data_IF_570414272754
#
_entry.id   IF_570414272754
#
_cell.length_a   1.000
_cell.length_b   1.000
_cell.length_c   1.000
_cell.angle_alpha   90.00
_cell.angle_beta   90.00
_cell.angle_gamma   90.00
#
_symmetry.space_group_name_H-M   'P 1'
#
loop_
_entity.id
_entity.type
_entity.pdbx_description
1 polymer ?
#
# COMPACT_ATOMS: atom_id res chain seq x y z
N UNK A 1 60.63 -17.08 24.25
CA UNK A 1 60.06 -18.09 23.77
C UNK A 1 58.75 -17.91 22.97
N UNK A 2 58.44 -18.26 21.96
CA UNK A 2 57.39 -18.10 20.65
C UNK A 2 56.26 -18.42 22.11
N UNK A 3 55.10 -18.08 22.04
CA UNK A 3 54.10 -18.64 22.47
C UNK A 3 53.73 -20.25 21.73
N UNK A 4 53.51 -20.79 22.72
CA UNK A 4 52.41 -22.37 22.34
C UNK A 4 51.56 -22.00 20.72
N UNK A 5 52.34 -22.73 20.04
CA UNK A 5 50.69 -22.92 18.77
C UNK A 5 50.00 -23.92 19.26
N UNK A 6 48.48 -23.27 19.33
CA UNK A 6 47.64 -23.54 20.16
C UNK A 6 46.85 -24.74 19.19
N UNK A 7 46.75 -25.04 18.14
CA UNK A 7 46.67 -26.39 17.33
C UNK A 7 47.45 -27.54 17.34
N UNK A 8 48.71 -27.15 18.15
CA UNK A 8 49.11 -28.29 18.80
C UNK A 8 48.77 -28.19 19.96
N UNK A 9 47.98 -28.14 20.89
CA UNK A 9 47.65 -28.43 22.07
C UNK A 9 46.42 -28.44 22.30
N UNK A 10 45.14 -27.79 21.23
CA UNK A 10 44.02 -28.08 21.69
C UNK A 10 43.30 -28.14 20.23
N UNK A 11 42.38 -28.51 20.40
CA UNK A 11 40.76 -28.39 19.45
C UNK A 11 39.83 -27.31 19.30
N UNK A 12 39.96 -26.22 18.48
CA UNK A 12 39.06 -25.18 18.43
C UNK A 12 37.79 -25.78 18.03
N UNK A 13 36.34 -25.89 18.19
CA UNK A 13 35.11 -25.78 16.97
C UNK A 13 34.77 -24.11 17.72
N UNK A 14 33.84 -23.71 16.86
CA UNK A 14 33.22 -22.79 16.83
C UNK A 14 32.12 -22.98 16.08
N UNK A 15 30.44 -22.45 15.88
CA UNK A 15 29.77 -22.88 15.57
C UNK A 15 28.25 -21.81 16.40
N UNK A 16 27.60 -20.81 15.42
CA UNK A 16 26.92 -19.99 15.71
C UNK A 16 25.39 -20.66 15.21
N UNK A 17 24.66 -20.59 15.56
CA UNK A 17 22.76 -20.50 15.21
C UNK A 17 22.24 -19.76 14.76
N UNK A 18 21.61 -19.82 13.68
CA UNK A 18 20.49 -18.71 13.31
C UNK A 18 19.54 -18.97 14.39
N UNK A 19 18.92 -18.10 14.54
CA UNK A 19 17.65 -17.47 15.38
C UNK A 19 16.45 -18.20 14.47
N UNK A 20 16.03 -18.81 15.49
CA UNK A 20 15.21 -20.25 14.25
C UNK A 20 15.04 -20.86 13.92
N UNK A 21 16.52 -21.47 14.03
CA UNK A 21 16.88 -22.93 13.56
C UNK A 21 16.99 -24.32 14.37
N UNK A 22 16.20 -25.29 14.03
CA UNK A 22 16.30 -26.37 14.99
C UNK A 22 17.25 -26.90 15.94
N UNK A 23 17.05 -27.20 17.05
CA UNK A 23 17.97 -27.50 17.87
C UNK A 23 18.80 -28.95 17.35
N UNK A 24 17.86 -29.61 16.75
CA UNK A 24 18.13 -30.76 16.90
C UNK A 24 18.34 -31.35 15.11
N UNK A 25 18.34 -30.46 14.43
CA UNK A 25 18.70 -30.01 13.24
C UNK A 25 20.35 -29.88 12.97
N UNK A 26 21.05 -31.11 12.56
CA UNK A 26 22.96 -30.44 12.63
C UNK A 26 23.05 -29.87 10.88
N UNK A 27 23.93 -28.47 11.61
CA UNK A 27 24.53 -28.44 10.37
C UNK A 27 25.03 -29.00 9.13
N UNK A 28 25.33 -28.86 8.17
CA UNK A 28 25.38 -29.39 6.84
C UNK A 28 27.28 -29.55 7.22
N UNK A 29 27.76 -30.52 6.43
CA UNK A 29 29.33 -30.45 6.42
C UNK A 29 30.44 -29.74 6.06
N UNK A 30 29.94 -29.40 4.65
CA UNK A 30 30.12 -28.20 4.13
C UNK A 30 30.35 -27.09 4.90
N UNK A 31 28.69 -26.85 6.24
CA UNK A 31 29.33 -25.58 6.55
C UNK A 31 30.42 -25.85 7.91
N UNK A 32 30.14 -26.84 8.04
CA UNK A 32 31.38 -27.53 9.20
C UNK A 32 32.88 -26.77 8.81
N UNK A 33 33.31 -27.50 7.85
CA UNK A 33 34.71 -27.60 7.04
C UNK A 33 34.83 -25.77 6.81
N UNK A 34 33.81 -25.02 6.39
CA UNK A 34 34.32 -23.98 5.92
C UNK A 34 34.25 -22.88 7.43
N UNK A 35 33.33 -23.35 8.52
CA UNK A 35 33.74 -22.59 9.74
C UNK A 35 34.90 -23.26 10.63
N UNK A 36 35.91 -24.31 10.05
CA UNK A 36 36.44 -24.63 10.26
C UNK A 36 38.06 -23.87 9.51
N UNK A 37 37.71 -23.85 8.50
CA UNK A 37 38.48 -22.80 7.69
C UNK A 37 38.84 -21.29 8.10
N UNK A 38 38.03 -21.18 8.76
CA UNK A 38 37.82 -19.58 9.10
C UNK A 38 38.79 -19.56 10.34
N UNK A 39 38.37 -21.22 11.81
CA UNK A 39 39.38 -21.35 12.99
C UNK A 39 41.04 -21.38 12.53
N UNK A 40 40.99 -22.39 11.77
CA UNK A 40 42.42 -22.37 10.93
C UNK A 40 42.76 -20.72 10.53
N UNK A 41 42.56 -20.42 9.81
CA UNK A 41 43.09 -18.74 8.88
C UNK A 41 43.35 -18.07 10.34
N UNK A 42 42.39 -17.85 11.58
CA UNK A 42 42.46 -17.36 12.91
C UNK A 42 43.87 -17.89 13.98
N UNK A 43 43.92 -19.19 13.74
CA UNK A 43 45.03 -19.85 14.44
C UNK A 43 46.35 -19.84 13.91
N UNK A 44 45.98 -19.73 12.13
CA UNK A 44 47.56 -19.23 11.73
C UNK A 44 48.06 -17.86 11.50
N UNK A 45 47.62 -17.13 12.20
CA UNK A 45 47.55 -15.65 12.52
C UNK A 45 47.22 -14.97 10.86
N UNK A 46 46.21 -15.52 10.48
CA UNK A 46 46.05 -14.90 9.23
C UNK A 46 45.26 -14.16 8.82
N UNK A 47 44.35 -14.28 9.78
CA UNK A 47 42.97 -13.68 10.38
C UNK A 47 42.69 -13.17 11.66
N UNK A 48 42.63 -11.97 11.76
CA UNK A 48 42.21 -10.99 12.77
C UNK A 48 41.08 -11.26 13.66
N UNK A 49 41.65 -11.61 14.92
CA UNK A 49 40.44 -12.01 16.09
C UNK A 49 39.21 -11.54 16.19
N UNK A 50 39.26 -10.08 16.09
CA UNK A 50 38.04 -8.87 15.51
C UNK A 50 37.15 -9.57 14.31
N UNK A 51 37.40 -10.36 13.39
CA UNK A 51 36.23 -10.54 12.22
C UNK A 51 35.85 -11.41 12.49
N UNK A 52 36.38 -13.08 13.36
CA UNK A 52 36.03 -13.89 13.12
C UNK A 52 34.49 -14.37 13.61
N UNK A 53 34.00 -13.45 14.86
CA UNK A 53 32.83 -14.07 14.73
C UNK A 53 31.46 -13.49 13.51
N UNK A 54 32.10 -12.60 12.79
CA UNK A 54 30.90 -11.58 11.65
C UNK A 54 31.66 -12.97 10.63
N UNK A 55 32.83 -13.25 10.45
CA UNK A 55 33.37 -14.68 9.10
C UNK A 55 32.60 -15.51 9.66
N UNK A 56 32.40 -16.21 10.89
CA UNK A 56 31.58 -17.56 10.74
C UNK A 56 30.48 -17.33 10.48
N UNK A 57 29.28 -16.13 11.27
CA UNK A 57 28.11 -16.06 10.84
C UNK A 57 27.59 -16.17 9.56
N UNK A 58 28.71 -15.13 8.90
CA UNK A 58 27.82 -15.24 7.54
C UNK A 58 28.39 -16.40 6.66
N UNK A 59 29.60 -17.13 7.34
CA UNK A 59 29.71 -18.71 5.98
C UNK A 59 28.57 -19.64 6.64
N UNK A 60 28.21 -19.67 7.79
CA UNK A 60 27.00 -20.02 7.74
C UNK A 60 26.06 -19.48 7.06
N UNK A 61 25.45 -18.67 6.88
CA UNK A 61 24.32 -18.05 6.03
C UNK A 61 24.54 -18.16 5.20
N UNK A 62 25.34 -18.02 4.40
CA UNK A 62 25.84 -18.20 2.89
C UNK A 62 25.81 -19.60 2.57
N UNK A 63 25.79 -20.57 3.38
CA UNK A 63 25.54 -22.00 3.54
C UNK A 63 24.35 -23.02 3.43
N UNK A 64 23.47 -22.34 4.01
CA UNK A 64 21.96 -22.72 4.25
C UNK A 64 21.41 -22.41 2.79
N UNK A 65 20.15 -23.87 2.38
CA UNK A 65 19.46 -23.88 1.21
C UNK A 65 18.16 -24.01 1.33
N UNK A 66 17.90 -24.03 2.37
CA UNK A 66 16.12 -23.92 2.76
C UNK A 66 15.98 -22.59 3.73
N UNK A 67 14.18 -22.74 2.89
CA UNK A 67 14.28 -21.63 3.68
C UNK A 67 14.09 -20.33 3.55
N UNK A 68 13.56 -19.12 4.47
CA UNK A 68 13.90 -17.90 4.50
C UNK A 68 15.02 -17.11 5.42
N UNK A 69 15.94 -15.82 4.91
CA UNK A 69 16.36 -15.67 5.83
C UNK A 69 16.34 -14.43 6.06
N UNK A 70 15.76 -13.36 7.19
CA UNK A 70 15.58 -12.21 7.30
C UNK A 70 16.59 -12.16 8.02
N UNK A 71 17.20 -10.68 8.29
CA UNK A 71 18.02 -10.39 9.40
C UNK A 71 19.28 -11.25 10.02
N UNK A 72 19.45 -12.22 9.30
CA UNK A 72 19.95 -13.39 9.99
C UNK A 72 19.26 -14.21 11.06
N UNK A 73 17.83 -13.92 10.89
CA UNK A 73 17.01 -15.26 11.14
C UNK A 73 16.16 -15.94 10.37
N UNK A 74 16.49 -17.11 11.25
CA UNK A 74 16.23 -18.20 9.68
C UNK A 74 14.74 -18.75 10.06
N UNK A 75 13.80 -18.95 9.40
CA UNK A 75 12.36 -19.56 9.28
C UNK A 75 12.39 -20.41 8.13
N UNK A 76 12.11 -21.92 8.77
CA UNK A 76 12.18 -23.04 7.89
C UNK A 76 10.73 -23.12 7.37
N UNK A 77 9.59 -22.79 7.83
CA UNK A 77 8.23 -23.31 7.34
C UNK A 77 7.55 -21.34 7.42
N UNK A 78 7.34 -21.25 5.76
CA UNK A 78 6.86 -20.27 5.76
C UNK A 78 5.47 -20.03 6.07
N UNK A 79 5.36 -19.72 7.75
CA UNK A 79 4.36 -19.76 8.11
C UNK A 79 4.27 -17.98 7.89
N UNK A 80 3.35 -17.14 7.40
CA UNK A 80 3.07 -16.17 7.49
C UNK A 80 3.55 -14.93 8.81
N UNK A 81 2.78 -15.49 9.45
CA UNK A 81 2.48 -14.96 10.49
C UNK A 81 4.57 -15.21 11.36
N UNK A 82 5.19 -15.83 11.04
CA UNK A 82 6.49 -15.99 11.27
C UNK A 82 7.85 -14.71 10.73
N UNK A 83 7.03 -15.00 9.32
CA UNK A 83 7.94 -14.05 8.56
C UNK A 83 7.42 -12.69 8.62
N UNK A 84 6.21 -12.30 8.95
CA UNK A 84 5.77 -11.08 10.12
C UNK A 84 6.72 -10.54 10.87
N UNK A 85 6.63 -11.08 11.88
CA UNK A 85 7.77 -11.26 13.16
C UNK A 85 8.76 -11.07 12.96
N UNK A 86 9.46 -11.62 11.79
CA UNK A 86 11.06 -11.48 11.75
C UNK A 86 11.38 -10.11 10.70
N UNK A 87 10.13 -9.70 10.19
CA UNK A 87 9.88 -8.64 9.26
C UNK A 87 9.74 -7.21 10.71
N UNK A 88 9.43 -7.49 11.47
CA UNK A 88 9.04 -6.55 12.64
C UNK A 88 10.22 -5.39 12.85
N UNK A 89 11.82 -6.13 12.76
CA UNK A 89 12.42 -5.19 12.93
C UNK A 89 12.98 -4.60 11.44
N UNK A 90 12.11 -4.46 10.80
CA UNK A 90 12.31 -3.83 9.27
C UNK A 90 11.38 -2.68 9.69
N UNK A 91 12.17 -1.64 8.81
CA UNK A 91 11.65 0.04 8.62
C UNK A 91 10.50 -0.58 7.68
N UNK A 92 9.47 0.25 7.86
CA UNK A 92 8.01 0.38 7.26
C UNK A 92 6.60 0.04 7.84
N UNK A 93 5.85 0.89 7.16
CA UNK A 93 4.48 0.77 7.66
C UNK A 93 3.77 -0.87 7.96
N UNK A 94 2.74 -0.87 8.49
CA UNK A 94 2.18 -2.16 8.52
C UNK A 94 1.80 -2.86 7.63
N UNK A 95 1.09 -1.93 6.45
CA UNK A 95 0.57 -2.64 5.01
C UNK A 95 1.79 -2.73 4.20
N UNK A 96 3.16 -2.01 4.56
CA UNK A 96 4.47 -2.52 3.76
C UNK A 96 4.72 -3.98 4.33
N UNK A 97 5.00 -4.01 5.67
CA UNK A 97 5.41 -5.00 6.14
C UNK A 97 4.16 -5.88 6.02
N UNK A 98 3.11 -6.08 5.61
CA UNK A 98 2.54 -7.63 5.58
C UNK A 98 2.15 -7.79 3.71
N UNK A 99 2.27 -6.60 3.00
CA UNK A 99 2.89 -7.16 1.78
C UNK A 99 4.28 -7.37 1.25
N UNK A 100 5.13 -6.84 2.14
CA UNK A 100 6.54 -7.38 1.95
C UNK A 100 6.80 -8.97 2.59
N UNK A 101 5.50 -9.46 3.45
CA UNK A 101 5.68 -10.67 3.91
C UNK A 101 5.01 -11.84 2.23
N UNK A 102 3.87 -11.21 2.17
CA UNK A 102 3.43 -11.67 0.93
C UNK A 102 4.45 -12.16 -0.13
N UNK A 103 5.07 -11.31 -0.48
CA UNK A 103 6.24 -10.53 -1.91
C UNK A 103 6.98 -11.75 -1.16
N UNK A 104 7.98 -11.81 -0.45
CA UNK A 104 8.94 -12.95 0.03
C UNK A 104 8.09 -14.40 0.01
N UNK A 105 7.04 -14.86 0.52
CA UNK A 105 6.21 -16.03 0.55
C UNK A 105 6.40 -16.52 -1.03
N UNK A 106 5.76 -15.16 -1.76
CA UNK A 106 5.86 -15.95 -3.14
C UNK A 106 7.30 -16.08 -3.74
N UNK A 107 7.53 -14.82 -3.45
CA UNK A 107 9.14 -15.68 -4.41
C UNK A 107 10.02 -16.67 -3.73
N UNK A 108 9.81 -17.25 -2.49
CA UNK A 108 10.33 -18.40 -2.04
C UNK A 108 9.96 -19.20 -2.43
N UNK A 109 8.36 -19.36 -2.76
CA UNK A 109 7.71 -21.06 -3.28
C UNK A 109 8.06 -20.68 -5.14
N UNK A 110 8.68 -19.90 -5.44
CA UNK A 110 9.00 -20.04 -6.68
C UNK A 110 10.42 -20.19 -7.14
N UNK A 111 11.39 -19.82 -5.81
CA UNK A 111 13.02 -20.80 -6.32
C UNK A 111 12.76 -21.92 -6.31
N UNK A 112 13.48 -22.77 -7.29
CA UNK A 112 13.35 -24.10 -7.42
C UNK A 112 14.95 -24.25 -6.80
N UNK A 113 15.24 -25.58 -5.88
CA UNK A 113 16.11 -26.51 -5.53
C UNK A 113 17.48 -25.79 -7.00
N UNK A 114 17.44 -26.40 -7.81
CA UNK A 114 18.13 -25.72 -9.10
C UNK A 114 18.51 -24.47 -9.18
N UNK A 115 17.91 -23.81 -8.55
CA UNK A 115 17.71 -22.05 -8.96
C UNK A 115 18.91 -21.49 -8.15
N UNK A 116 19.11 -20.44 -8.34
CA UNK A 116 20.38 -19.27 -7.75
C UNK A 116 19.46 -18.62 -6.94
N UNK A 117 19.92 -18.72 -5.69
CA UNK A 117 18.72 -17.99 -4.46
C UNK A 117 19.10 -15.93 -4.67
N UNK A 118 18.17 -15.83 -4.10
CA UNK A 118 18.55 -14.09 -4.31
C UNK A 118 19.11 -13.39 -2.56
N UNK A 119 19.68 -12.48 -2.20
CA UNK A 119 20.13 -11.61 -1.50
C UNK A 119 19.65 -10.01 -1.97
N UNK A 120 18.42 -9.63 -0.76
CA UNK A 120 18.16 -8.28 -0.88
C UNK A 120 19.43 -7.32 0.04
N UNK A 121 20.01 -6.44 -0.40
CA UNK A 121 20.48 -5.97 0.47
C UNK A 121 20.03 -4.59 1.25
N UNK A 122 20.77 -3.44 2.13
CA UNK A 122 20.16 -2.66 2.83
C UNK A 122 19.69 -1.60 1.95
N UNK A 123 20.18 -1.16 0.46
CA UNK A 123 19.76 -0.51 -0.52
C UNK A 123 18.20 -0.87 -1.67
N UNK A 124 18.13 -2.26 -1.25
CA UNK A 124 17.05 -3.01 -2.41
C UNK A 124 17.83 -3.13 -3.41
N UNK A 125 19.19 -3.66 -3.25
CA UNK A 125 19.65 -4.18 -4.96
C UNK A 125 19.49 -5.42 -4.33
N UNK A 126 19.16 -6.13 -5.04
CA UNK A 126 19.38 -7.84 -5.48
C UNK A 126 20.62 -8.34 -6.12
N UNK A 127 21.27 -9.48 -5.32
CA UNK A 127 22.60 -10.10 -5.48
C UNK A 127 22.01 -11.72 -5.48
N UNK A 128 22.71 -12.44 -6.56
CA UNK A 128 22.88 -13.74 -6.28
C UNK A 128 23.76 -14.48 -5.18
N UNK A 129 22.71 -15.55 -4.63
CA UNK A 129 23.38 -16.55 -3.73
C UNK A 129 23.44 -17.75 -4.25
N UNK A 130 24.55 -18.81 -4.19
CA UNK A 130 24.93 -19.90 -4.55
C UNK A 130 23.91 -21.04 -4.11
N UNK A 131 23.22 -20.53 -2.82
CA UNK A 131 22.04 -21.80 -2.56
C UNK A 131 20.92 -20.95 -2.49
N UNK A 132 19.86 -22.10 -3.02
CA UNK A 132 18.56 -21.93 -3.53
C UNK A 132 17.32 -20.81 -2.34
N UNK A 133 18.20 -19.87 -1.76
CA UNK A 133 17.15 -19.20 -0.69
C UNK A 133 17.36 -18.06 -0.77
N UNK A 134 16.40 -17.27 -0.04
CA UNK A 134 15.85 -16.18 -0.02
C UNK A 134 17.07 -15.59 0.98
N UNK A 135 17.68 -14.28 0.86
CA UNK A 135 18.14 -13.31 2.72
C UNK A 135 17.94 -12.04 2.07
N UNK A 136 17.12 -11.94 2.92
CA UNK A 136 16.97 -9.63 3.48
C UNK A 136 18.24 -9.66 4.73
N UNK A 137 19.18 -8.86 4.38
CA UNK A 137 19.98 -8.22 5.00
C UNK A 137 19.48 -7.14 5.72
N UNK A 138 20.18 -7.41 6.85
CA UNK A 138 20.04 -6.39 8.25
C UNK A 138 19.79 -4.75 7.55
N UNK A 139 19.53 -4.15 8.01
CA UNK A 139 18.60 -2.60 7.28
C UNK A 139 18.32 -2.50 6.00
N UNK A 140 18.02 -3.45 5.63
CA UNK A 140 16.90 -3.24 4.69
C UNK A 140 15.25 -3.06 4.84
N UNK A 141 14.55 -1.77 4.27
CA UNK A 141 13.16 -1.83 4.62
C UNK A 141 12.02 -2.56 4.49
N UNK A 142 10.82 -2.57 4.54
CA UNK A 142 10.18 -3.39 3.98
C UNK A 142 10.10 -2.42 2.58
N UNK A 143 10.18 -1.76 2.01
CA UNK A 143 10.07 -0.76 0.98
C UNK A 143 11.16 -0.82 0.05
N UNK A 144 12.13 -1.39 0.15
CA UNK A 144 13.53 -2.04 -0.15
C UNK A 144 12.85 -3.34 -0.39
N UNK A 145 12.53 -3.98 -0.08
CA UNK A 145 12.06 -5.63 -0.10
C UNK A 145 10.89 -5.29 -1.32
N UNK A 146 9.93 -4.83 -0.95
CA UNK A 146 8.77 -4.54 -1.76
C UNK A 146 9.44 -3.87 -3.28
N UNK A 147 10.39 -2.93 -3.32
CA UNK A 147 11.02 -2.52 -4.35
C UNK A 147 11.98 -3.36 -5.53
N UNK A 148 12.62 -4.30 -4.75
CA UNK A 148 13.25 -5.55 -4.94
C UNK A 148 12.68 -6.48 -5.71
N UNK A 149 11.56 -6.89 -5.60
CA UNK A 149 10.93 -7.96 -5.71
C UNK A 149 9.04 -7.72 -6.37
N UNK A 150 9.20 -6.11 -6.84
CA UNK A 150 7.74 -5.81 -7.38
C UNK A 150 7.48 -5.91 -9.09
N UNK A 151 8.54 -5.90 -9.46
CA UNK A 151 8.72 -6.17 -11.22
C UNK A 151 7.96 -8.02 -10.70
N UNK A 152 8.98 -8.73 -10.23
CA UNK A 152 8.46 -10.45 -10.41
C UNK A 152 7.32 -11.19 -10.00
N UNK A 153 6.67 -10.28 -8.55
CA UNK A 153 6.31 -10.96 -7.68
C UNK A 153 4.67 -9.89 -7.37
N UNK A 154 4.80 -8.71 -7.87
CA UNK A 154 4.01 -7.95 -7.14
C UNK A 154 2.10 -8.02 -7.05
N UNK A 155 2.44 -8.96 -8.55
CA UNK A 155 0.57 -9.40 -8.88
C UNK A 155 0.26 -10.93 -7.65
N UNK A 156 1.34 -11.32 -7.42
CA UNK A 156 0.60 -12.14 -6.41
C UNK A 156 0.98 -11.89 -5.16
N UNK A 157 1.71 -10.77 -5.02
CA UNK A 157 1.04 -9.94 -3.68
C UNK A 157 -0.30 -9.32 -3.56
N UNK A 158 -1.06 -9.12 -4.86
CA UNK A 158 -1.48 -7.85 -4.96
C UNK A 158 -2.65 -8.82 -4.56
N UNK A 159 -3.12 -9.68 -5.31
CA UNK A 159 -3.93 -11.05 -5.23
C UNK A 159 -4.14 -11.51 -3.31
N UNK A 160 -2.94 -11.63 -2.99
CA UNK A 160 -2.91 -12.14 -1.88
C UNK A 160 -3.67 -10.99 -0.50
N UNK A 161 -3.75 -9.41 -1.09
CA UNK A 161 -4.40 -8.88 -0.45
C UNK A 161 -5.77 -8.46 -0.73
N UNK A 162 -6.26 -9.30 -1.81
CA UNK A 162 -7.38 -8.90 -2.40
C UNK A 162 -8.03 -8.99 -3.77
N UNK A 163 -7.08 -8.22 -4.24
CA UNK A 163 -6.69 -7.40 -5.87
C UNK A 163 -6.34 -8.67 -6.93
N UNK A 164 -7.31 -8.71 -7.64
CA UNK A 164 -7.30 -9.56 -8.12
C UNK A 164 -7.73 -9.14 -10.18
N UNK A 165 -7.55 -10.07 -11.00
CA UNK A 165 -7.58 -9.86 -12.01
C UNK A 165 -6.50 -8.59 -12.75
N UNK A 166 -7.51 -7.84 -13.76
CA UNK A 166 -7.42 -6.63 -14.71
C UNK A 166 -7.07 -5.79 -13.82
N UNK A 167 -7.61 -5.70 -12.68
CA UNK A 167 -7.69 -4.45 -11.81
C UNK A 167 -5.65 -4.37 -11.12
N UNK A 168 -5.46 -5.66 -10.80
CA UNK A 168 -4.45 -6.40 -9.87
C UNK A 168 -3.08 -5.45 -11.03
N UNK A 169 -3.43 -5.95 -12.12
CA UNK A 169 -2.40 -5.73 -13.29
C UNK A 169 -2.29 -4.32 -13.85
N UNK A 170 -3.30 -3.63 -13.98
CA UNK A 170 -3.26 -1.97 -13.88
C UNK A 170 -2.49 -1.80 -12.57
N UNK A 171 -2.87 -1.46 -11.52
CA UNK A 171 -2.03 -1.17 -10.35
C UNK A 171 -0.68 -1.59 -10.65
N UNK A 172 -0.28 -2.95 -11.11
CA UNK A 172 0.74 -3.34 -10.51
C UNK A 172 1.60 -2.52 -11.82
N UNK A 173 1.51 -2.54 -12.98
CA UNK A 173 1.88 -1.83 -14.54
C UNK A 173 1.71 -0.50 -14.01
N UNK A 174 0.93 0.62 -13.64
CA UNK A 174 1.39 1.63 -13.15
C UNK A 174 2.70 2.11 -11.85
N UNK A 175 2.34 0.98 -11.64
CA UNK A 175 3.70 1.68 -10.35
C UNK A 175 5.06 0.98 -11.23
N UNK A 176 4.92 -0.07 -12.05
CA UNK A 176 6.21 0.25 -12.86
C UNK A 176 6.61 1.09 -13.61
N UNK A 177 5.85 1.84 -13.88
CA UNK A 177 5.87 2.70 -14.99
C UNK A 177 6.21 3.81 -14.50
N UNK A 178 5.38 4.36 -13.58
CA UNK A 178 5.57 5.29 -12.42
C UNK A 178 5.80 4.95 -10.77
N UNK A 179 7.26 4.71 -10.56
CA UNK A 179 6.96 4.00 -9.13
C UNK A 179 7.04 5.16 -8.02
N UNK A 180 6.24 4.79 -7.07
CA UNK A 180 5.73 5.74 -5.95
C UNK A 180 6.65 5.08 -4.62
N UNK A 181 7.17 5.79 -4.07
CA UNK A 181 7.51 4.58 -2.65
C UNK A 181 6.28 4.30 -2.21
N UNK A 182 6.82 2.83 -1.54
CA UNK A 182 5.49 1.96 -1.42
C UNK A 182 4.25 2.91 -0.25
N UNK A 183 4.59 3.23 0.66
CA UNK A 183 4.07 3.90 2.00
C UNK A 183 3.26 4.74 1.28
N UNK A 184 3.89 5.49 -0.45
CA UNK A 184 2.44 6.71 -0.82
C UNK A 184 1.61 5.73 -1.63
N UNK A 185 2.44 4.35 -2.35
CA UNK A 185 1.54 4.22 -3.27
C UNK A 185 0.16 3.40 -2.05
N UNK A 186 0.22 2.84 -1.08
CA UNK A 186 -0.48 2.09 -0.53
C UNK A 186 -1.58 2.72 0.13
N UNK A 187 -0.81 4.28 0.65
CA UNK A 187 -2.14 5.01 0.79
C UNK A 187 -2.99 5.37 0.31
N UNK A 188 -2.28 5.59 -1.10
CA UNK A 188 -3.14 6.06 -2.08
C UNK A 188 -4.03 4.77 -2.88
N UNK A 189 -3.68 3.34 -2.67
CA UNK A 189 -4.60 2.04 -2.53
C UNK A 189 -6.25 2.17 -1.55
N UNK A 190 -5.59 2.27 -0.35
CA UNK A 190 -6.91 2.44 0.38
C UNK A 190 -7.37 3.84 -0.22
N UNK A 191 -7.19 5.16 -0.14
CA UNK A 191 -8.15 5.82 -0.35
C UNK A 191 -8.78 5.68 -1.62
N UNK A 192 -8.06 4.84 -2.98
CA UNK A 192 -8.92 4.94 -3.91
C UNK A 192 -10.37 3.95 -3.95
N UNK A 193 -9.79 3.19 -2.70
CA UNK A 193 -10.59 1.56 -2.47
C UNK A 193 -12.11 2.37 -1.97
N UNK A 194 -11.74 3.19 -0.76
CA UNK A 194 -12.66 4.20 0.14
C UNK A 194 -13.32 4.90 -0.88
N UNK A 195 -12.72 5.32 -1.62
CA UNK A 195 -13.24 6.81 -2.79
C UNK A 195 -14.41 5.42 -3.86
N UNK A 196 -14.07 4.63 -3.73
CA UNK A 196 -14.84 3.60 -4.93
C UNK A 196 -16.16 3.03 -4.09
N UNK A 197 -15.86 2.52 -2.88
CA UNK A 197 -16.90 2.22 -1.83
C UNK A 197 -18.15 3.27 -1.56
N UNK A 198 -17.59 5.15 -1.58
CA UNK A 198 -18.23 5.54 -1.00
C UNK A 198 -19.14 6.26 -2.37
N UNK A 199 -18.49 6.11 -3.59
CA UNK A 199 -18.83 6.22 -4.79
C UNK A 199 -19.83 5.55 -5.61
N UNK A 200 -20.07 4.40 -4.90
CA UNK A 200 -21.19 3.21 -5.11
C UNK A 200 -22.26 3.55 -3.97
N UNK A 201 -21.84 4.09 -3.06
CA UNK A 201 -23.29 4.48 -2.31
C UNK A 201 -24.20 5.35 -3.06
N UNK A 202 -24.10 6.06 -3.82
CA UNK A 202 -24.96 7.00 -4.92
C UNK A 202 -25.40 6.00 -6.00
N UNK A 203 -26.62 6.29 -6.64
CA UNK A 203 -27.60 5.70 -7.27
C UNK A 203 -26.91 6.28 -8.80
N UNK A 204 -27.00 7.50 -8.86
CA UNK A 204 -26.71 8.41 -10.62
C UNK A 204 -25.43 8.81 -10.44
N UNK A 205 -24.82 8.66 -11.62
CA UNK A 205 -23.12 9.36 -12.11
C UNK A 205 -23.12 10.89 -11.85
N UNK A 206 -22.07 11.29 -11.99
CA UNK A 206 -21.69 12.67 -12.21
C UNK A 206 -22.15 13.01 -13.93
N UNK A 207 -22.35 14.00 -14.32
CA UNK A 207 -23.18 13.88 -15.58
C UNK A 207 -24.46 13.09 -16.02
N UNK A 208 -24.76 12.02 -15.47
CA UNK A 208 -25.81 11.13 -15.99
C UNK A 208 -27.37 12.01 -16.36
N UNK A 209 -27.46 13.28 -15.18
CA UNK A 209 -28.57 14.11 -15.23
C UNK A 209 -28.01 15.33 -15.80
N UNK A 210 -29.03 15.96 -16.50
CA UNK A 210 -28.91 17.11 -17.70
C UNK A 210 -29.93 18.21 -16.60
N UNK A 211 -29.49 19.39 -17.63
CA UNK A 211 -30.34 20.42 -16.71
C UNK A 211 -30.22 21.34 -15.98
N UNK A 212 -30.66 21.81 -15.30
CA UNK A 212 -30.37 22.67 -13.66
C UNK A 212 -30.14 21.60 -12.55
N UNK A 213 -31.08 20.29 -12.43
CA UNK A 213 -31.27 19.29 -11.60
C UNK A 213 -30.02 18.68 -11.99
N UNK A 214 -29.08 18.44 -12.82
CA UNK A 214 -28.12 17.88 -12.86
C UNK A 214 -26.57 18.79 -12.68
N UNK A 215 -26.67 20.00 -12.66
CA UNK A 215 -25.32 20.75 -12.72
C UNK A 215 -25.57 20.98 -10.99
N UNK A 216 -26.80 21.23 -10.24
CA UNK A 216 -26.86 20.92 -8.52
C UNK A 216 -26.41 19.55 -8.51
N UNK A 217 -26.77 18.55 -9.04
CA UNK A 217 -26.57 17.05 -8.33
C UNK A 217 -25.13 16.76 -8.57
N UNK A 218 -24.42 17.31 -9.47
CA UNK A 218 -22.90 17.06 -10.18
C UNK A 218 -22.25 18.36 -9.06
N UNK A 219 -22.28 19.45 -8.84
CA UNK A 219 -21.70 20.56 -7.51
C UNK A 219 -21.81 19.48 -6.36
N UNK A 220 -23.28 19.35 -6.13
CA UNK A 220 -22.99 18.45 -4.51
C UNK A 220 -22.70 16.95 -4.62
N UNK A 221 -22.17 15.74 -5.46
CA UNK A 221 -21.42 15.01 -5.52
C UNK A 221 -19.84 15.47 -5.69
N UNK A 222 -19.56 16.45 -6.15
CA UNK A 222 -18.26 16.80 -6.58
C UNK A 222 -17.51 17.28 -5.23
N UNK A 223 -18.69 18.26 -4.43
CA UNK A 223 -18.36 18.78 -3.39
C UNK A 223 -18.21 17.97 -1.93
N UNK A 224 -19.02 16.85 -2.06
CA UNK A 224 -18.84 15.80 -1.15
C UNK A 224 -17.65 14.53 -1.52
N UNK A 225 -17.68 14.27 -2.28
CA UNK A 225 -16.49 13.65 -2.69
C UNK A 225 -14.68 14.08 -3.20
N UNK A 226 -14.50 15.68 -4.12
CA UNK A 226 -13.31 15.74 -3.87
C UNK A 226 -13.33 17.31 -2.74
N UNK A 227 -14.40 17.74 -2.54
CA UNK A 227 -14.02 19.25 -1.64
C UNK A 227 -14.85 19.86 -2.00
N UNK A 228 -15.09 20.62 -1.12
CA UNK A 228 -16.13 22.09 -1.37
C UNK A 228 -15.23 23.05 -2.10
N UNK A 229 -14.19 23.09 -2.28
CA UNK A 229 -13.34 23.81 -2.73
C UNK A 229 -12.95 23.48 -4.37
N UNK A 230 -13.01 22.12 -4.87
CA UNK A 230 -13.34 22.38 -6.30
C UNK A 230 -14.51 22.64 -6.87
N UNK A 231 -15.39 22.00 -5.97
CA UNK A 231 -16.83 22.30 -6.21
C UNK A 231 -17.37 23.78 -6.88
N UNK A 232 -16.31 24.57 -5.24
CA UNK A 232 -16.55 26.48 -5.63
C UNK A 232 -15.64 26.55 -6.47
N UNK A 233 -14.68 26.96 -7.17
CA UNK A 233 -14.29 26.72 -8.48
C UNK A 233 -14.97 26.22 -9.94
N UNK A 234 -16.06 25.51 -9.52
CA UNK A 234 -17.00 25.22 -11.05
C UNK A 234 -17.95 25.97 -10.64
N UNK A 235 -18.87 26.20 -9.46
CA UNK A 235 -19.65 26.95 -9.02
C UNK A 235 -19.63 28.40 -10.42
N UNK A 236 -17.94 28.99 -9.29
CA UNK A 236 -17.68 30.39 -10.13
C UNK A 236 -17.60 30.14 -11.28
N UNK A 237 -17.07 29.41 -12.35
CA UNK A 237 -17.13 29.14 -13.40
C UNK A 237 -18.00 30.09 -14.39
N UNK A 238 -17.60 30.64 -15.80
CA UNK A 238 -18.18 31.05 -16.52
C UNK A 238 -19.44 30.22 -16.89
N UNK A 239 -20.69 30.85 -16.79
CA UNK A 239 -22.01 29.59 -17.32
C UNK A 239 -22.57 29.94 -18.34
N UNK A 240 -23.04 29.60 -19.46
CA UNK A 240 -23.46 29.30 -20.43
C UNK A 240 -25.06 29.56 -20.32
N UNK A 241 -25.74 29.41 -19.60
CA UNK A 241 -27.11 29.77 -19.48
C UNK A 241 -27.56 30.07 -18.08
N UNK A 242 -28.64 30.75 -17.88
CA UNK A 242 -29.15 31.13 -16.59
C UNK A 242 -29.45 30.26 -15.64
N UNK A 243 -30.04 28.90 -16.20
CA UNK A 243 -30.23 27.90 -15.56
C UNK A 243 -29.29 27.16 -14.75
N UNK A 244 -28.00 27.03 -15.59
CA UNK A 244 -26.70 26.61 -15.29
C UNK A 244 -26.34 27.58 -14.16
N UNK A 245 -26.20 28.87 -14.12
CA UNK A 245 -25.97 30.06 -13.11
C UNK A 245 -26.68 30.34 -11.96
N UNK A 246 -28.37 29.88 -11.87
CA UNK A 246 -29.14 29.66 -11.30
C UNK A 246 -28.63 28.27 -10.25
N UNK A 247 -28.35 27.44 -10.64
CA UNK A 247 -27.80 25.82 -10.23
C UNK A 247 -26.89 26.23 -9.27
N UNK A 248 -25.50 27.02 -10.10
CA UNK A 248 -24.59 26.57 -9.41
C UNK A 248 -24.63 27.97 -8.36
N UNK A 249 -25.30 28.75 -8.47
CA UNK A 249 -25.60 29.82 -6.94
C UNK A 249 -26.68 28.78 -5.87
N UNK A 250 -27.97 28.44 -6.51
CA UNK A 250 -28.36 27.78 -4.77
C UNK A 250 -27.19 26.73 -4.74
N UNK A 251 -26.35 26.16 -5.40
CA UNK A 251 -25.68 25.13 -4.46
C UNK A 251 -24.33 25.77 -3.30
N UNK A 252 -24.30 27.48 -3.75
CA UNK A 252 -23.16 27.87 -2.86
C UNK A 252 -23.94 28.47 -1.67
N UNK A 253 -25.32 29.10 -2.11
CA UNK A 253 -26.31 29.04 -1.05
C UNK A 253 -26.47 28.17 0.12
N UNK A 254 -26.68 27.13 -0.72
CA UNK A 254 -27.08 25.60 0.20
C UNK A 254 -25.97 25.41 1.40
N UNK A 255 -24.46 25.28 0.75
CA UNK A 255 -23.46 24.95 1.44
C UNK A 255 -22.81 26.15 1.80
N UNK A 256 -22.98 27.38 2.55
CA UNK A 256 -22.69 28.60 3.08
C UNK A 256 -21.55 29.13 2.09
N UNK A 257 -21.15 29.06 0.76
CA UNK A 257 -20.49 29.17 0.47
C UNK A 257 -20.56 30.68 -0.94
N UNK A 258 -21.84 31.23 -0.50
CA UNK A 258 -22.06 32.46 -1.18
C UNK A 258 -21.61 33.91 -1.22
N UNK A 259 -21.27 33.91 0.08
CA UNK A 259 -20.45 35.72 0.64
C UNK A 259 -19.37 35.69 -0.32
N UNK A 260 -19.17 36.93 -1.06
CA UNK A 260 -18.61 37.60 -1.81
C UNK A 260 -18.45 37.02 -2.96
N UNK A 261 -19.38 36.08 -3.68
CA UNK A 261 -19.76 35.18 -4.68
C UNK A 261 -20.47 36.27 -5.78
N UNK A 262 -21.20 36.80 -5.35
CA UNK A 262 -22.65 37.56 -6.03
C UNK A 262 -22.17 37.92 -7.06
N UNK A 263 -20.84 38.82 -7.71
CA UNK A 263 -20.57 39.37 -8.14
C UNK A 263 -20.12 38.65 -9.62
N UNK A 264 -20.16 37.17 -9.48
CA UNK A 264 -20.72 36.01 -10.62
C UNK A 264 -21.30 35.67 -11.20
N UNK A 265 -22.92 36.39 -10.64
CA UNK A 265 -23.77 35.78 -10.76
C UNK A 265 -24.69 37.41 -11.38
N UNK A 266 -25.87 37.32 -11.98
CA UNK A 266 -26.61 38.15 -12.85
C UNK A 266 -27.66 37.85 -11.43
N UNK A 267 -28.50 39.11 -11.80
CA UNK A 267 -29.48 39.08 -10.27
C UNK A 267 -30.71 37.89 -10.75
N UNK A 268 -31.26 37.48 -11.92
CA UNK A 268 -32.42 36.78 -12.63
C UNK A 268 -31.62 35.56 -12.56
N UNK A 269 -30.58 35.03 -12.26
CA UNK A 269 -30.14 33.66 -11.84
C UNK A 269 -30.02 33.98 -10.28
N UNK A 270 -29.76 34.76 -9.09
CA UNK A 270 -29.95 34.79 -8.14
C UNK A 270 -31.64 34.39 -7.44
N UNK A 271 -32.22 35.24 -8.34
CA UNK A 271 -33.79 35.39 -8.15
C UNK A 271 -34.33 33.73 -8.21
N UNK A 272 -33.72 33.05 -9.53
CA UNK A 272 -34.31 31.85 -9.38
C UNK A 272 -33.71 31.08 -8.67
N UNK A 273 -32.48 30.66 -8.20
CA UNK A 273 -31.68 30.12 -6.86
C UNK A 273 -32.17 30.20 -6.26
N UNK A 274 -32.90 31.23 -5.46
CA UNK A 274 -33.65 31.00 -3.80
C UNK A 274 -34.74 30.33 -4.14
N UNK A 275 -35.32 29.81 -4.83
CA UNK A 275 -36.45 28.70 -5.12
C UNK A 275 -35.97 27.59 -4.84
N UNK A 276 -34.74 27.43 -5.39
CA UNK A 276 -33.91 26.28 -5.41
C UNK A 276 -33.23 26.01 -4.17
N UNK A 277 -33.52 26.54 -3.34
CA UNK A 277 -32.23 26.91 -1.94
C UNK A 277 -32.78 25.45 -1.31
N UNK A 278 -33.68 25.60 -1.10
CA UNK A 278 -34.23 24.55 0.26
C UNK A 278 -33.87 22.81 -0.14
N UNK A 279 -34.74 22.81 -1.56
CA UNK A 279 -34.24 21.16 -2.26
C UNK A 279 -32.63 20.90 -2.11
N UNK A 280 -32.05 22.03 -2.22
CA UNK A 280 -30.76 22.19 -2.68
C UNK A 280 -29.90 21.48 -1.31
N UNK A 281 -30.65 22.30 -0.43
CA UNK A 281 -29.80 21.57 0.72
C UNK A 281 -30.35 20.43 1.37
N UNK A 282 -31.66 20.10 1.36
CA UNK A 282 -32.29 18.93 1.56
C UNK A 282 -30.95 17.71 0.31
N UNK A 283 -30.70 17.89 -1.04
CA UNK A 283 -29.84 17.04 -1.51
C UNK A 283 -28.56 16.97 -1.05
N UNK A 284 -28.12 17.98 -0.38
CA UNK A 284 -26.74 18.18 0.22
C UNK A 284 -26.60 17.17 1.42
N UNK A 285 -27.72 17.32 2.15
CA UNK A 285 -27.53 16.92 3.84
C UNK A 285 -28.68 15.26 3.28
N UNK A 286 -28.98 14.71 2.50
CA UNK A 286 -29.44 13.37 2.16
C UNK A 286 -27.75 12.67 1.46
N UNK A 287 -27.01 13.51 0.49
CA UNK A 287 -25.58 13.23 0.56
C UNK A 287 -24.59 12.85 1.58
N UNK A 288 -25.00 13.76 2.50
CA UNK A 288 -23.72 13.66 3.74
C UNK A 288 -24.51 12.66 4.68
N UNK A 289 -25.99 12.17 4.80
CA UNK A 289 -26.37 11.08 5.39
C UNK A 289 -25.76 9.80 4.97
N UNK A 290 -25.54 9.81 3.24
CA UNK A 290 -25.70 8.59 2.75
C UNK A 290 -23.99 8.08 2.90
N UNK A 291 -22.82 8.90 2.89
CA UNK A 291 -21.86 8.74 2.83
C UNK A 291 -21.27 8.95 4.65
N UNK A 292 -22.04 8.97 5.53
CA UNK A 292 -21.84 8.84 6.86
C UNK A 292 -22.73 7.70 7.78
N UNK A 293 -24.02 7.18 6.92
CA UNK A 293 -24.53 5.97 7.24
C UNK A 293 -23.80 4.60 7.44
N UNK A 294 -24.26 3.68 8.28
CA UNK A 294 -23.73 2.25 8.42
C UNK A 294 -24.20 1.67 7.12
N UNK A 295 -23.25 0.84 7.00
CA UNK A 295 -23.59 -0.32 5.86
C UNK A 295 -25.04 -0.90 5.37
N UNK A 296 -25.77 -0.98 6.80
CA UNK A 296 -27.19 -1.64 6.89
C UNK A 296 -27.89 -0.89 6.58
N UNK A 297 -28.21 1.04 6.62
CA UNK A 297 -28.71 1.68 6.60
C UNK A 297 -28.70 2.35 4.89
N UNK A 298 -27.50 1.75 4.21
CA UNK A 298 -27.15 2.42 2.51
C UNK A 298 -28.51 2.30 2.00
N UNK A 299 -29.43 1.42 1.67
CA UNK A 299 -30.41 1.07 1.25
C UNK A 299 -31.33 2.14 1.67
N UNK A 300 -32.08 2.30 2.28
CA UNK A 300 -32.70 3.38 2.95
C UNK A 300 -32.60 4.95 2.47
N UNK A 301 -31.08 5.18 3.03
CA UNK A 301 -30.58 6.86 2.84
C UNK A 301 -30.40 7.06 1.04
N UNK A 302 -29.76 5.72 -0.04
CA UNK A 302 -29.85 5.78 -1.34
C UNK A 302 -31.07 6.13 -1.20
N UNK A 303 -32.83 5.68 -1.13
CA UNK A 303 -33.93 5.93 -1.38
C UNK A 303 -34.19 7.77 -0.92
N UNK A 304 -33.59 7.85 -0.14
CA UNK A 304 -33.43 9.28 0.84
C UNK A 304 -33.01 10.46 -0.48
N UNK A 305 -31.77 9.97 -0.67
CA UNK A 305 -31.16 10.82 -2.31
C UNK A 305 -31.52 10.73 -3.26
N UNK A 306 -32.36 9.40 -3.80
CA UNK A 306 -33.17 9.25 -5.20
C UNK A 306 -34.67 10.41 -4.83
N UNK A 307 -35.13 10.22 -3.83
CA UNK A 307 -36.22 10.96 -3.45
C UNK A 307 -35.91 12.68 -3.38
N UNK A 308 -34.92 12.98 -2.95
CA UNK A 308 -34.40 14.14 -2.81
C UNK A 308 -33.80 14.74 -4.04
N UNK A 309 -33.32 14.04 -5.16
CA UNK A 309 -33.18 14.49 -6.34
C UNK A 309 -34.70 14.60 -7.13
N UNK A 310 -35.62 13.85 -6.87
CA UNK A 310 -36.62 14.31 -7.43
C UNK A 310 -37.49 15.33 -6.98
N UNK A 311 -37.34 15.33 -5.85
CA UNK A 311 -37.71 16.66 -5.11
C UNK A 311 -37.37 18.15 -5.86
N UNK A 312 -35.80 18.24 -6.01
CA UNK A 312 -35.29 19.11 -6.25
C UNK A 312 -35.58 19.43 -8.07
N UNK A 313 -35.64 18.27 -8.63
CA UNK A 313 -36.56 18.26 -10.03
C UNK A 313 -37.63 18.86 -10.19
N UNK A 314 -38.57 18.36 -9.46
CA UNK A 314 -39.41 19.00 -9.08
C UNK A 314 -39.67 20.76 -8.62
N UNK A 315 -39.18 21.30 -7.67
CA UNK A 315 -38.87 22.28 -7.70
C UNK A 315 -38.19 23.26 -8.75
N UNK A 316 -37.32 22.80 -9.74
CA UNK A 316 -36.69 23.13 -10.47
C UNK A 316 -38.00 23.31 -12.15
N UNK A 317 -39.04 22.50 -12.05
CA UNK A 317 -39.90 22.55 -13.24
C UNK A 317 -39.38 21.70 -14.40
N UNK A 318 -38.12 20.96 -14.30
CA UNK A 318 -38.08 19.67 -15.17
C UNK A 318 -38.45 18.29 -14.89
N UNK A 319 -39.08 18.56 -15.64
CA UNK A 319 -39.67 16.63 -15.91
C UNK A 319 -39.27 15.91 -16.41
#
# INVERSE_FOLDING_TARGET
MLPPFLPSIVDIEGVWIPEGWPLDKEMSKETKENVGKIIDAWQGLTMNEGVIAKAIKRSILDSIDEGLIINSKWIGELEYEKILEALSDNAGSVGERELAGHILTSCVENISNEDEGLRINARGEISERKTPTVEVIEGASCGDILTALWEDYGISALESIGIFGDEGEQIWEKQNKKPKPFGTFLKGLDSARESAKLTSRFTTKVGELGGATGQIHDLVRIGLMDGLGKAERMATARHDSIDKAAASWAWLLAVGRSTGQEWHFDGDARNRATAWMNATKELVKSGENLLSCEDNQVPEMKKSWDDAIAQLRRDIGEN
#
